data_IF_765931677406
#
_entry.id   IF_765931677406
#
_cell.length_a   1.000
_cell.length_b   1.000
_cell.length_c   1.000
_cell.angle_alpha   90.00
_cell.angle_beta   90.00
_cell.angle_gamma   90.00
#
_symmetry.space_group_name_H-M   'P 1'
#
loop_
_entity.id
_entity.type
_entity.pdbx_description
1 polymer ?
#
# COMPACT_ATOMS: atom_id res chain seq x y z
N UNK A 1 0.76 16.93 -14.19
CA UNK A 1 -0.17 15.99 -13.60
C UNK A 1 -0.81 16.74 -12.13
N UNK A 2 -2.14 16.59 -12.70
CA UNK A 2 -3.13 16.70 -11.28
C UNK A 2 -3.60 15.42 -10.58
N UNK A 3 -4.73 15.69 -9.49
CA UNK A 3 -5.06 14.99 -9.04
C UNK A 3 -6.34 15.43 -8.65
N UNK A 4 -7.51 14.44 -9.27
CA UNK A 4 -8.78 14.80 -9.44
C UNK A 4 -9.34 14.14 -7.83
N UNK A 5 -9.98 14.65 -7.16
CA UNK A 5 -11.15 14.11 -6.28
C UNK A 5 -12.33 14.53 -6.50
N UNK A 6 -13.46 13.20 -7.12
CA UNK A 6 -14.97 13.29 -7.31
C UNK A 6 -15.22 12.23 -6.67
N UNK A 7 -16.58 12.33 -7.20
CA UNK A 7 -17.69 11.25 -7.15
C UNK A 7 -19.01 11.85 -5.98
N UNK A 8 -18.58 10.54 -4.99
CA UNK A 8 -19.84 11.20 -4.06
C UNK A 8 -18.90 11.96 -2.86
N UNK A 9 -19.23 13.32 -3.32
CA UNK A 9 -18.56 14.71 -2.50
C UNK A 9 -19.30 15.97 -3.15
N UNK A 10 -19.22 16.67 -2.39
CA UNK A 10 -20.49 18.23 -2.41
C UNK A 10 -19.36 19.15 -3.36
N UNK A 11 -18.03 18.95 -3.57
CA UNK A 11 -17.43 19.30 -4.45
C UNK A 11 -15.96 18.60 -5.41
N UNK A 12 -16.38 18.58 -6.31
CA UNK A 12 -15.27 18.08 -7.21
C UNK A 12 -13.92 19.20 -7.24
N UNK A 13 -12.67 18.45 -6.26
CA UNK A 13 -11.16 19.35 -6.18
C UNK A 13 -10.24 18.63 -7.48
N UNK A 14 -9.81 19.57 -7.78
CA UNK A 14 -8.23 19.57 -8.68
C UNK A 14 -6.99 20.43 -7.58
N UNK A 15 -6.22 19.28 -7.81
CA UNK A 15 -4.91 19.75 -7.16
C UNK A 15 -3.53 19.47 -8.03
N UNK A 16 -3.09 20.78 -8.64
CA UNK A 16 -1.29 20.38 -8.59
C UNK A 16 -0.76 20.15 -7.36
N UNK A 17 0.75 19.79 -7.48
CA UNK A 17 1.68 19.38 -6.70
C UNK A 17 2.28 20.96 -6.29
N UNK A 18 2.17 22.08 -6.66
CA UNK A 18 2.24 23.10 -5.95
C UNK A 18 0.73 23.78 -5.44
N UNK A 19 -0.47 23.21 -5.36
CA UNK A 19 -1.62 23.31 -4.46
C UNK A 19 -1.19 22.63 -3.10
N UNK A 20 -1.09 21.06 -3.81
CA UNK A 20 -0.64 20.13 -2.15
C UNK A 20 0.59 20.66 -1.58
N UNK A 21 1.86 20.80 -2.18
CA UNK A 21 2.58 21.79 -1.42
C UNK A 21 2.74 22.97 -0.13
N UNK A 22 1.46 23.41 -0.51
CA UNK A 22 0.75 24.44 0.50
C UNK A 22 0.06 23.75 2.00
N UNK A 23 -0.82 22.79 1.70
CA UNK A 23 -1.30 21.91 3.12
C UNK A 23 -0.03 21.65 3.81
N UNK A 24 -0.93 21.68 5.19
CA UNK A 24 -0.24 21.09 6.32
C UNK A 24 0.28 19.42 5.95
N UNK A 25 1.45 18.66 6.41
CA UNK A 25 2.07 17.43 5.85
C UNK A 25 2.32 17.00 7.58
N UNK A 26 1.80 15.33 6.90
CA UNK A 26 2.80 14.67 8.02
C UNK A 26 3.97 14.05 7.37
N UNK A 27 4.88 13.86 7.82
CA UNK A 27 6.29 12.54 8.08
C UNK A 27 6.20 11.63 9.08
N UNK A 28 6.22 10.24 8.98
CA UNK A 28 5.95 8.84 8.93
C UNK A 28 6.77 7.98 8.43
N UNK A 29 7.87 7.01 9.24
CA UNK A 29 8.19 5.88 8.64
C UNK A 29 7.37 4.24 8.69
N UNK A 30 7.00 4.38 7.35
CA UNK A 30 6.16 2.99 7.37
C UNK A 30 6.60 1.91 6.02
N UNK A 31 6.44 0.88 6.18
CA UNK A 31 6.88 -0.13 5.48
C UNK A 31 5.56 -0.35 3.99
N UNK A 32 6.69 -0.81 2.93
CA UNK A 32 5.42 -0.88 2.06
C UNK A 32 5.62 -2.77 1.49
N UNK A 33 4.65 -3.88 1.66
CA UNK A 33 5.28 -4.94 1.80
C UNK A 33 4.19 -5.27 0.04
N UNK A 34 4.79 -6.10 -0.85
CA UNK A 34 4.11 -6.54 -2.10
C UNK A 34 2.93 -7.93 -1.64
N UNK A 35 1.95 -8.06 -1.81
CA UNK A 35 1.14 -9.31 -1.71
C UNK A 35 1.71 -10.71 -2.27
N UNK A 36 2.42 -10.67 -2.62
CA UNK A 36 3.44 -11.96 -3.80
C UNK A 36 4.73 -11.64 -2.40
N UNK A 37 5.45 -11.69 -1.30
CA UNK A 37 6.07 -11.48 -0.55
C UNK A 37 4.86 -12.94 0.04
N UNK A 38 7.05 -13.31 0.29
CA UNK A 38 6.89 -14.82 1.01
C UNK A 38 5.85 -16.12 0.33
N UNK A 39 5.40 -15.57 -1.26
CA UNK A 39 4.63 -16.72 -1.59
C UNK A 39 5.47 -18.05 -1.89
N UNK A 40 6.68 -17.80 -2.02
CA UNK A 40 7.46 -19.37 -2.28
C UNK A 40 7.29 -19.95 -0.92
N UNK A 41 7.03 -19.94 -0.04
CA UNK A 41 6.75 -20.74 1.14
C UNK A 41 5.16 -21.45 1.02
N UNK A 42 4.41 -20.94 0.43
CA UNK A 42 3.31 -21.99 -0.06
C UNK A 42 3.55 -22.80 -1.00
N UNK A 43 4.27 -22.93 -1.69
CA UNK A 43 4.72 -24.22 -2.26
C UNK A 43 4.55 -25.53 -1.78
N UNK A 44 3.81 -26.78 -2.55
CA UNK A 44 3.52 -27.84 -1.58
C UNK A 44 5.52 -28.67 -1.17
N UNK A 45 6.92 -27.99 -1.82
CA UNK A 45 8.04 -28.05 -1.86
C UNK A 45 8.71 -26.24 -1.51
N UNK A 46 8.69 -26.27 -0.24
CA UNK A 46 9.09 -24.72 0.31
C UNK A 46 10.64 -24.48 -0.01
N UNK A 47 10.55 -23.42 -1.04
CA UNK A 47 12.12 -22.96 -1.46
C UNK A 47 13.21 -22.83 -0.85
N UNK A 48 14.39 -23.55 -0.41
CA UNK A 48 15.49 -23.20 0.15
C UNK A 48 16.31 -21.96 -0.12
N UNK A 49 15.66 -20.59 0.39
CA UNK A 49 16.36 -19.83 0.26
C UNK A 49 17.15 -18.60 1.26
N UNK A 50 17.91 -17.99 0.96
CA UNK A 50 17.75 -16.58 2.17
C UNK A 50 16.40 -15.78 2.45
N UNK A 51 16.77 -15.39 3.71
CA UNK A 51 15.89 -14.07 4.25
C UNK A 51 15.21 -12.88 3.00
N UNK A 52 16.21 -12.70 2.34
CA UNK A 52 16.17 -11.13 1.29
C UNK A 52 15.65 -12.02 -0.14
N UNK A 53 15.35 -13.58 -0.24
CA UNK A 53 15.35 -14.17 -1.70
C UNK A 53 14.22 -14.46 -1.23
N UNK A 54 13.56 -14.81 -0.41
CA UNK A 54 11.70 -15.46 0.39
C UNK A 54 11.52 -14.01 0.97
N UNK A 55 11.72 -13.10 1.42
CA UNK A 55 10.89 -12.31 2.22
C UNK A 55 11.61 -10.66 1.48
N UNK A 56 12.53 -10.40 0.42
CA UNK A 56 12.90 -9.16 -0.30
C UNK A 56 11.99 -8.72 -0.73
N UNK A 57 10.60 -8.82 -0.89
CA UNK A 57 9.68 -7.73 -1.21
C UNK A 57 8.86 -6.84 -0.49
N UNK A 58 9.75 -6.24 0.37
CA UNK A 58 9.23 -5.46 1.46
C UNK A 58 10.22 -4.30 1.84
N UNK A 59 9.84 -3.03 1.66
CA UNK A 59 10.36 -1.95 1.92
C UNK A 59 10.20 -0.89 2.79
N UNK A 60 11.12 -0.32 3.71
CA UNK A 60 10.64 0.20 4.71
C UNK A 60 11.04 1.84 4.65
N UNK A 61 10.54 2.55 4.88
CA UNK A 61 11.18 4.29 4.13
C UNK A 61 10.17 5.33 5.22
N UNK A 62 10.74 6.50 5.53
CA UNK A 62 9.90 7.98 5.75
C UNK A 62 9.22 8.15 4.75
N UNK A 63 8.38 8.62 4.84
CA UNK A 63 7.27 9.59 3.67
C UNK A 63 6.75 10.37 4.32
N UNK A 64 6.77 11.47 3.52
CA UNK A 64 6.48 12.88 4.25
C UNK A 64 4.84 13.10 2.92
N UNK A 65 3.94 13.70 3.35
CA UNK A 65 2.45 13.82 2.20
C UNK A 65 1.43 14.45 3.03
N UNK A 66 0.96 15.15 2.11
CA UNK A 66 -0.52 15.66 2.90
C UNK A 66 -1.75 14.29 3.05
N UNK A 67 -2.31 14.51 4.37
CA UNK A 67 -3.02 13.68 5.07
C UNK A 67 -4.18 13.72 4.15
N UNK A 68 -4.97 12.22 3.46
CA UNK A 68 -5.65 12.00 2.74
C UNK A 68 -7.21 12.55 3.10
N UNK A 69 -7.24 12.70 4.85
CA UNK A 69 -8.44 13.22 5.05
C UNK A 69 -8.58 14.87 5.28
N UNK A 70 -7.76 15.36 5.24
CA UNK A 70 -7.80 16.44 4.84
C UNK A 70 -8.37 17.40 3.15
N UNK A 71 -8.12 16.47 2.57
CA UNK A 71 -8.31 16.69 1.01
C UNK A 71 -9.96 16.09 1.14
N UNK A 72 -10.36 14.81 1.70
CA UNK A 72 -11.79 14.25 1.36
C UNK A 72 -12.29 15.32 2.22
N UNK A 73 -11.88 15.85 3.69
CA UNK A 73 -12.97 17.18 4.22
C UNK A 73 -12.89 18.39 2.97
N UNK A 74 -12.25 19.00 2.54
CA UNK A 74 -12.48 20.02 2.12
C UNK A 74 -13.34 19.75 0.77
N UNK A 75 -13.22 18.22 0.25
CA UNK A 75 -14.42 18.11 -0.69
C UNK A 75 -15.52 18.31 -0.34
N UNK A 76 -15.96 17.73 1.01
CA UNK A 76 -17.11 17.49 1.71
C UNK A 76 -17.53 15.97 1.21
N UNK A 77 -17.47 14.54 1.50
CA UNK A 77 -17.83 13.51 1.52
C UNK A 77 -19.14 13.38 1.74
N UNK A 78 -19.47 12.88 0.79
CA UNK A 78 -21.00 12.21 0.91
C UNK A 78 -21.51 11.27 1.96
N UNK A 79 -22.60 11.02 2.96
CA UNK A 79 -22.73 10.05 3.57
C UNK A 79 -23.09 8.61 3.08
N UNK A 80 -22.90 8.78 2.04
CA UNK A 80 -23.42 7.34 1.30
C UNK A 80 -22.03 6.94 1.06
N UNK A 81 -21.26 7.79 0.80
CA UNK A 81 -19.74 7.32 0.34
C UNK A 81 -18.98 6.59 1.15
N UNK A 82 -18.54 5.20 1.02
CA UNK A 82 -18.14 3.95 1.94
C UNK A 82 -16.95 4.23 1.27
N UNK A 83 -16.65 4.02 -0.10
CA UNK A 83 -15.03 3.59 -0.77
C UNK A 83 -14.35 4.53 -1.10
N UNK A 84 -13.38 4.68 -1.67
CA UNK A 84 -12.69 5.38 -2.48
C UNK A 84 -11.49 4.37 -3.80
N UNK A 85 -12.19 4.75 -5.02
CA UNK A 85 -11.34 4.19 -6.13
C UNK A 85 -10.44 5.08 -5.97
N UNK A 86 -9.35 4.61 -6.07
CA UNK A 86 -7.53 5.51 -6.23
C UNK A 86 -7.01 4.80 -7.73
N UNK A 87 -6.65 5.56 -8.51
CA UNK A 87 -6.16 5.21 -10.03
C UNK A 87 -4.78 5.86 -9.94
N UNK A 88 -4.08 5.21 -10.69
CA UNK A 88 -2.61 5.86 -11.29
C UNK A 88 -2.73 6.38 -12.57
N UNK A 89 -1.62 7.20 -12.85
CA UNK A 89 -1.69 7.73 -14.93
C UNK A 89 -0.67 6.61 -15.63
N UNK A 90 -0.27 5.48 -15.13
CA UNK A 90 0.65 4.54 -15.98
C UNK A 90 -0.25 3.93 -16.65
N UNK A 91 0.45 3.43 -17.95
CA UNK A 91 -0.17 2.84 -18.52
C UNK A 91 -1.17 1.61 -18.55
N UNK A 92 -0.31 0.90 -17.22
CA UNK A 92 -1.62 0.09 -16.71
C UNK A 92 -2.42 0.29 -16.46
N UNK A 93 -2.95 1.38 -15.47
CA UNK A 93 -4.04 2.04 -15.26
C UNK A 93 -4.58 1.39 -13.64
N UNK A 94 -3.04 1.16 -12.89
CA UNK A 94 -3.48 0.59 -12.12
C UNK A 94 -4.61 1.33 -10.88
N UNK A 95 -5.65 0.68 -10.87
CA UNK A 95 -7.34 1.18 -9.97
C UNK A 95 -7.26 0.23 -8.36
N UNK A 96 -7.73 0.73 -7.40
CA UNK A 96 -7.74 -0.53 -6.42
C UNK A 96 -9.23 0.96 -5.33
N UNK A 97 -9.90 -0.45 -5.37
CA UNK A 97 -10.89 0.28 -3.78
C UNK A 97 -10.62 0.22 -3.05
N UNK A 98 -10.36 1.37 -1.91
CA UNK A 98 -10.00 1.09 -0.55
C UNK A 98 -11.34 1.90 -0.42
N UNK A 99 -11.30 1.38 1.55
CA UNK A 99 -12.44 1.53 2.34
C UNK A 99 -12.52 3.16 2.32
N UNK A 100 -13.29 3.91 2.73
CA UNK A 100 -13.36 5.67 2.87
C UNK A 100 -12.99 5.98 4.51
N UNK A 101 -12.76 4.47 5.61
CA UNK A 101 -12.81 5.00 6.63
C UNK A 101 -10.99 4.68 6.56
N UNK A 102 -10.10 3.80 5.92
CA UNK A 102 -9.13 3.95 5.85
C UNK A 102 -7.90 5.28 5.45
N UNK A 103 -9.18 5.57 3.83
CA UNK A 103 -8.80 6.82 3.49
C UNK A 103 -8.64 8.07 4.75
N UNK A 104 -9.33 7.84 5.67
CA UNK A 104 -9.46 9.15 6.90
C UNK A 104 -9.09 9.01 7.93
N UNK A 105 -8.34 7.77 8.21
CA UNK A 105 -7.47 7.41 9.13
C UNK A 105 -6.09 7.95 9.48
N UNK A 106 -5.25 7.27 8.29
CA UNK A 106 -3.92 7.25 8.50
C UNK A 106 -3.03 7.11 6.86
N UNK A 107 -4.06 7.23 6.04
CA UNK A 107 -3.50 7.39 4.42
C UNK A 107 -3.23 8.95 3.92
N UNK A 108 -2.01 9.10 3.27
CA UNK A 108 -1.21 9.57 2.68
C UNK A 108 -0.97 10.17 1.06
N UNK A 109 -1.53 11.13 0.97
CA UNK A 109 -0.81 11.91 -0.38
C UNK A 109 0.81 11.85 -0.44
N UNK A 110 0.97 11.05 -0.70
CA UNK A 110 2.87 10.96 -0.61
C UNK A 110 3.25 12.16 -1.61
N UNK A 111 4.38 12.90 -1.34
CA UNK A 111 4.94 13.75 -1.84
C UNK A 111 6.56 13.40 -1.68
N UNK A 112 7.25 12.86 -0.67
CA UNK A 112 8.39 13.14 -0.65
C UNK A 112 8.92 11.32 0.08
N UNK A 113 9.89 11.15 0.11
CA UNK A 113 10.88 9.35 0.82
C UNK A 113 11.83 10.04 1.09
N UNK A 114 11.70 9.45 2.11
CA UNK A 114 13.42 9.88 2.62
C UNK A 114 13.63 11.22 2.64
N UNK A 115 13.12 11.90 2.79
CA UNK A 115 13.34 13.68 2.39
C UNK A 115 13.61 13.94 1.06
N UNK A 116 13.63 13.25 -0.07
CA UNK A 116 13.47 13.78 -1.27
C UNK A 116 12.21 13.70 -1.67
N UNK A 117 11.91 14.14 -2.79
CA UNK A 117 10.88 14.04 -4.03
C UNK A 117 10.75 12.57 -3.71
N UNK A 118 9.70 12.18 -4.43
CA UNK A 118 9.06 10.68 -4.91
C UNK A 118 9.67 10.48 -6.16
N UNK A 119 10.31 9.44 -6.31
CA UNK A 119 11.27 8.94 -7.56
C UNK A 119 10.08 8.77 -8.37
N UNK A 120 10.91 8.59 -9.53
CA UNK A 120 9.66 8.14 -10.58
C UNK A 120 9.14 6.79 -10.69
N UNK A 121 10.20 6.08 -10.14
CA UNK A 121 9.99 4.33 -9.90
C UNK A 121 8.70 4.17 -9.09
N UNK A 122 8.95 5.17 -8.00
CA UNK A 122 7.97 5.21 -6.75
C UNK A 122 6.94 6.31 -6.89
N UNK A 123 6.47 6.54 -8.16
CA UNK A 123 5.44 7.08 -8.86
C UNK A 123 5.23 8.97 -8.19
N UNK A 124 6.59 9.61 -8.67
CA UNK A 124 6.48 10.95 -8.98
C UNK A 124 5.33 11.31 -10.18
N UNK A 125 4.25 12.53 -9.27
CA UNK A 125 5.01 13.58 -8.39
C UNK A 125 4.23 13.39 -7.34
N UNK A 126 2.94 12.25 -7.00
CA UNK A 126 2.62 11.79 -6.07
C UNK A 126 1.91 10.70 -6.22
N UNK A 127 1.97 9.73 -4.65
CA UNK A 127 1.47 8.72 -4.72
C UNK A 127 0.26 8.23 -3.68
N UNK A 128 -0.66 7.40 -3.50
CA UNK A 128 -1.44 7.21 -2.20
C UNK A 128 -0.60 5.69 -1.73
N UNK A 129 -0.49 6.69 -0.63
CA UNK A 129 0.51 5.96 0.95
C UNK A 129 -0.87 5.01 1.96
N UNK A 130 -1.02 3.68 2.42
CA UNK A 130 -1.44 3.39 3.34
C UNK A 130 -1.41 2.53 4.20
N UNK A 131 -0.55 2.87 5.44
CA UNK A 131 -0.05 2.07 5.85
C UNK A 131 -0.61 0.96 6.22
N UNK A 132 -0.30 -0.16 6.51
CA UNK A 132 -0.66 -1.47 6.77
C UNK A 132 -1.18 -2.42 5.84
N UNK A 133 -1.41 -1.38 4.40
CA UNK A 133 -1.83 -2.42 3.41
C UNK A 133 -1.15 -3.02 2.20
N UNK A 134 -1.77 -3.98 1.58
CA UNK A 134 -0.88 -4.33 0.71
C UNK A 134 0.04 -3.17 -0.75
N UNK A 135 0.86 -3.66 -0.66
CA UNK A 135 2.04 -2.60 -1.41
C UNK A 135 0.93 -2.34 -2.63
N UNK A 136 0.40 -3.06 -3.71
CA UNK A 136 -0.35 -2.71 -4.96
C UNK A 136 -1.64 -1.69 -4.52
N UNK A 137 -1.97 -1.53 -3.21
CA UNK A 137 -3.25 -0.64 -2.94
C UNK A 137 -2.22 0.58 -3.04
N UNK A 138 -1.14 0.53 -2.58
CA UNK A 138 -0.82 2.36 -2.34
C UNK A 138 -0.29 2.57 -3.86
N UNK A 139 -1.28 3.26 -4.46
CA UNK A 139 -1.28 3.48 -5.89
C UNK A 139 -0.13 4.34 -6.08
N UNK A 140 0.72 4.80 -7.09
CA UNK A 140 1.57 4.95 -8.12
C UNK A 140 1.30 6.09 -8.70
N UNK A 141 1.79 7.59 -9.48
CA UNK A 141 1.44 8.24 -9.97
C UNK A 141 0.21 8.59 -10.05
N UNK A 142 -0.34 8.93 -8.90
CA UNK A 142 -2.10 8.93 -8.46
C UNK A 142 -2.29 10.22 -9.42
N UNK A 143 -3.53 10.04 -9.96
CA UNK A 143 -4.32 11.12 -10.65
C UNK A 143 -5.64 11.30 -10.47
N UNK A 144 -6.64 10.33 -9.66
CA UNK A 144 -7.40 9.95 -9.33
C UNK A 144 -7.92 9.42 -8.31
N UNK A 145 -9.22 10.17 -7.61
CA UNK A 145 -9.77 9.58 -6.24
C UNK A 145 -11.35 9.57 -6.50
N UNK A 146 -12.41 8.33 -6.69
CA UNK A 146 -13.70 8.52 -6.98
C UNK A 146 -14.33 7.94 -5.09
N UNK A 147 -14.67 8.84 -5.12
CA UNK A 147 -15.53 8.40 -3.80
C UNK A 147 -17.13 7.64 -4.40
N UNK A 148 -16.97 6.35 -3.58
CA UNK A 148 -18.09 5.49 -4.71
C UNK A 148 -19.15 4.88 -3.18
N UNK A 149 -20.21 4.56 -3.20
CA UNK A 149 -20.97 3.96 -2.52
C UNK A 149 -20.23 2.19 -1.95
N UNK A 150 -19.87 1.58 -2.68
CA UNK A 150 -19.12 0.41 -2.87
C UNK A 150 -17.91 0.35 -3.54
N UNK A 151 -17.03 -0.77 -3.32
CA UNK A 151 -15.85 -1.31 -3.90
C UNK A 151 -16.27 -1.10 -5.91
N UNK A 152 -15.78 -0.84 -6.54
CA UNK A 152 -15.40 -0.84 -7.90
C UNK A 152 -15.46 -2.23 -8.62
N UNK A 153 -15.06 -2.57 -8.09
CA UNK A 153 -14.57 -4.33 -8.66
C UNK A 153 -13.47 -4.16 -10.15
N UNK A 154 -12.57 -3.52 -9.83
CA UNK A 154 -11.69 -3.24 -10.95
C UNK A 154 -10.98 -4.54 -11.91
N UNK A 155 -9.97 -4.50 -12.41
CA UNK A 155 -9.57 -5.81 -13.64
C UNK A 155 -8.82 -6.41 -12.93
N UNK A 156 -8.32 -5.28 -12.28
CA UNK A 156 -6.94 -6.04 -10.79
C UNK A 156 -7.70 -6.61 -9.98
N UNK A 157 -8.33 -6.34 -9.06
CA UNK A 157 -8.95 -6.44 -8.44
C UNK A 157 -9.65 -8.21 -8.41
N UNK A 158 -10.47 -8.12 -9.68
CA UNK A 158 -11.46 -9.01 -9.58
C UNK A 158 -10.32 -10.45 -10.54
N UNK A 159 -9.06 -10.13 -10.89
CA UNK A 159 -8.04 -10.93 -11.76
C UNK A 159 -7.44 -11.59 -11.39
N UNK A 160 -6.59 -10.81 -9.86
CA UNK A 160 -5.49 -10.99 -9.36
C UNK A 160 -5.01 -11.20 -7.83
N UNK A 161 -6.19 -10.15 -7.40
CA UNK A 161 -6.13 -10.07 -5.95
C UNK A 161 -7.74 -10.65 -5.48
N UNK A 162 -8.39 -11.18 -6.26
CA UNK A 162 -9.57 -12.16 -5.53
C UNK A 162 -9.32 -13.52 -5.80
N UNK A 163 -9.87 -14.39 -4.28
CA UNK A 163 -9.35 -15.52 -3.96
C UNK A 163 -10.78 -16.40 -4.06
N UNK A 164 -10.58 -17.73 -4.96
CA UNK A 164 -11.53 -18.85 -5.18
C UNK A 164 -11.44 -19.38 -3.87
N UNK A 165 -12.40 -19.71 -2.60
CA UNK A 165 -12.35 -20.16 -1.91
C UNK A 165 -13.08 -21.35 -1.92
N UNK A 166 -12.90 -22.27 -1.42
CA UNK A 166 -13.34 -24.03 -1.14
C UNK A 166 -14.91 -23.93 -1.44
N UNK A 167 -15.80 -22.78 -0.95
CA UNK A 167 -16.83 -23.63 -1.08
C UNK A 167 -17.61 -22.37 -2.20
N UNK A 168 -16.62 -22.57 -3.43
CA UNK A 168 -16.63 -21.81 -4.45
C UNK A 168 -17.31 -20.20 -4.67
N UNK A 169 -17.22 -19.47 -3.20
CA UNK A 169 -17.54 -18.19 -3.19
C UNK A 169 -16.21 -17.29 -3.84
N UNK A 170 -16.06 -16.31 -3.44
CA UNK A 170 -14.49 -15.41 -3.82
C UNK A 170 -14.70 -14.77 -2.60
N UNK A 171 -13.56 -14.59 -2.00
CA UNK A 171 -12.83 -13.73 -1.22
C UNK A 171 -12.51 -12.54 -2.01
N UNK A 172 -13.05 -11.44 -1.53
CA UNK A 172 -12.77 -9.95 -2.49
C UNK A 172 -11.72 -9.44 -1.62
N UNK A 173 -10.74 -8.81 -2.72
CA UNK A 173 -9.32 -8.67 -2.34
C UNK A 173 -8.95 -8.27 -0.93
N UNK A 174 -7.78 -9.23 -0.30
CA UNK A 174 -7.16 -8.73 0.74
C UNK A 174 -6.50 -7.31 0.81
N UNK A 175 -7.15 -6.75 2.23
CA UNK A 175 -6.45 -5.03 1.94
C UNK A 175 -5.16 -4.99 3.11
N UNK A 176 -5.85 -5.84 4.32
CA UNK A 176 -4.95 -5.52 5.32
C UNK A 176 -3.77 -6.76 5.39
N UNK A 177 -2.50 -6.09 5.65
CA UNK A 177 -1.31 -7.11 5.67
C UNK A 177 -1.36 -7.83 7.55
N UNK A 178 -1.42 -9.29 7.83
CA UNK A 178 -1.30 -9.79 9.05
C UNK A 178 -0.06 -9.84 9.85
N UNK A 179 0.36 -9.35 11.33
CA UNK A 179 1.59 -9.74 11.40
C UNK A 179 2.59 -10.85 10.86
N UNK A 180 3.40 -10.53 10.49
CA UNK A 180 4.64 -11.28 9.84
C UNK A 180 6.03 -10.83 11.21
N UNK A 181 6.81 -12.11 10.89
CA UNK A 181 8.01 -12.38 11.70
C UNK A 181 9.15 -13.28 10.74
N UNK A 182 10.58 -13.23 10.82
CA UNK A 182 11.22 -13.50 10.31
C UNK A 182 12.93 -13.82 11.09
N UNK A 183 13.29 -14.88 11.51
CA UNK A 183 14.82 -15.07 11.62
C UNK A 183 15.89 -14.83 10.29
N UNK A 184 16.32 -14.26 10.62
CA UNK A 184 17.32 -13.35 10.23
C UNK A 184 18.73 -13.98 10.46
N UNK A 185 18.71 -14.31 11.57
CA UNK A 185 20.05 -14.91 12.50
C UNK A 185 19.95 -16.18 13.25
N UNK A 186 20.35 -17.06 12.49
CA UNK A 186 21.44 -17.75 12.04
C UNK A 186 20.17 -17.61 10.60
N UNK A 187 20.64 -17.31 9.73
CA UNK A 187 20.16 -17.45 8.32
C UNK A 187 20.83 -18.40 7.10
N UNK A 188 19.47 -18.94 5.90
CA UNK A 188 19.48 -19.70 5.63
C UNK A 188 20.97 -20.09 5.30
N UNK A 189 22.02 -21.43 4.94
CA UNK A 189 23.38 -21.47 4.67
C UNK A 189 24.40 -21.72 5.58
N UNK A 190 23.90 -20.74 6.78
CA UNK A 190 24.90 -20.46 8.01
C UNK A 190 24.92 -21.98 8.94
N UNK A 191 26.01 -22.65 9.39
CA UNK A 191 26.34 -23.62 9.87
C UNK A 191 26.73 -22.62 11.68
N UNK A 192 25.78 -23.18 12.52
CA UNK A 192 26.79 -23.14 13.95
C UNK A 192 28.11 -24.11 14.11
N UNK A 193 29.18 -23.45 14.59
CA UNK A 193 30.15 -24.51 14.40
C UNK A 193 30.54 -25.09 15.39
N UNK A 194 29.75 -24.90 16.68
CA UNK A 194 30.15 -26.35 17.94
C UNK A 194 28.52 -25.71 18.92
N UNK A 195 28.07 -27.02 19.81
CA UNK A 195 27.75 -26.55 20.81
C UNK A 195 27.77 -25.54 22.05
N UNK A 196 26.73 -24.51 22.05
CA UNK A 196 27.32 -23.32 23.08
C UNK A 196 26.04 -22.23 22.82
N UNK A 197 26.80 -21.23 23.15
CA UNK A 197 25.36 -20.18 23.36
C UNK A 197 25.28 -19.17 22.40
N UNK A 198 23.94 -19.19 21.14
CA UNK A 198 23.95 -18.01 20.30
C UNK A 198 23.01 -17.33 20.05
N UNK A 199 23.16 -15.93 19.51
CA UNK A 199 22.29 -15.08 20.09
C UNK A 199 21.30 -15.37 18.31
N UNK A 200 19.85 -15.56 18.40
CA UNK A 200 18.97 -15.47 17.57
C UNK A 200 18.20 -14.16 17.23
N UNK A 201 18.06 -13.90 16.03
CA UNK A 201 18.12 -12.43 16.17
C UNK A 201 17.18 -12.19 14.60
N UNK A 202 15.73 -11.43 14.99
CA UNK A 202 14.77 -11.30 13.55
C UNK A 202 14.42 -10.23 13.49
N UNK A 203 13.34 -9.88 12.37
CA UNK A 203 12.51 -8.51 12.35
C UNK A 203 11.06 -9.25 12.53
N UNK A 204 10.00 -8.10 12.65
CA UNK A 204 8.79 -8.80 13.09
C UNK A 204 8.04 -7.08 12.59
N UNK A 205 6.87 -7.31 11.58
CA UNK A 205 6.05 -6.22 11.35
C UNK A 205 4.69 -6.95 11.08
N UNK A 206 3.65 -5.10 11.38
CA UNK A 206 2.46 -5.54 10.62
C UNK A 206 1.79 -3.82 10.44
#
# INVERSE_FOLDING_TARGET
HTLLIHGLVQRPLVFSLANLLRYPMRTQVYFIECAGNSGALTRPDPAQDTVGGLHGLLSNSEWTGVPLSTLLDEAGVDPRGKWVLAEGVDAAGMSRSVPLEKCMDDALIALFQNGEAVRPEQGYPMRLLLPGYEGNINVKWLRRLKVTQGPIHTKDETSKYSELMPDGTARQFTLALGPKSVITHPSFGMKVPSPGFYEISGIAWS
#
